data_IF_015181109004
#
_entry.id   IF_015181109004
#
_cell.length_a   1.000
_cell.length_b   1.000
_cell.length_c   1.000
_cell.angle_alpha   90.00
_cell.angle_beta   90.00
_cell.angle_gamma   90.00
#
_symmetry.space_group_name_H-M   'P 1'
#
loop_
_entity.id
_entity.type
_entity.pdbx_description
1 polymer ?
#
# COMPACT_ATOMS: atom_id res chain seq x y z
N UNK A 1 14.63 -10.11 -9.96
CA UNK A 1 13.76 -8.90 -9.35
C UNK A 1 12.85 -9.97 -8.97
N UNK A 2 12.35 -9.80 -7.82
CA UNK A 2 10.42 -10.01 -7.20
C UNK A 2 9.51 -9.50 -8.23
N UNK A 3 8.51 -10.28 -8.50
CA UNK A 3 7.48 -9.86 -9.45
C UNK A 3 6.16 -10.76 -8.94
N UNK A 4 5.05 -9.67 -8.82
CA UNK A 4 3.67 -10.16 -8.24
C UNK A 4 2.77 -10.10 -9.06
N UNK A 5 1.78 -10.94 -9.60
CA UNK A 5 1.60 -10.56 -10.62
C UNK A 5 -0.23 -11.26 -10.29
N UNK A 6 -1.80 -10.82 -10.40
CA UNK A 6 -3.02 -11.24 -10.81
C UNK A 6 -3.21 -11.69 -11.80
N UNK A 7 -3.75 -12.73 -12.05
CA UNK A 7 -4.63 -13.42 -13.23
C UNK A 7 -6.00 -13.89 -12.89
N UNK A 8 -6.97 -12.42 -13.39
CA UNK A 8 -8.56 -12.94 -12.98
C UNK A 8 -8.81 -12.85 -11.96
N UNK A 9 -8.00 -11.84 -10.76
CA UNK A 9 -8.37 -12.32 -9.59
C UNK A 9 -9.54 -11.66 -9.25
N UNK A 10 -10.57 -12.31 -8.33
CA UNK A 10 -11.62 -11.84 -7.51
C UNK A 10 -11.52 -12.46 -6.04
N UNK A 11 -12.63 -11.57 -5.97
CA UNK A 11 -12.90 -11.92 -3.73
C UNK A 11 -14.02 -11.98 -3.53
N UNK A 12 -14.49 -12.63 -3.00
CA UNK A 12 -15.84 -12.47 -2.63
C UNK A 12 -16.12 -12.82 -1.25
N UNK A 13 -16.95 -11.80 -0.28
CA UNK A 13 -16.94 -12.00 1.06
C UNK A 13 -18.03 -12.40 1.37
N UNK A 14 -18.13 -13.92 2.27
CA UNK A 14 -19.49 -14.59 2.91
C UNK A 14 -20.17 -15.04 1.74
N UNK A 15 -21.86 -15.00 2.19
CA UNK A 15 -22.62 -15.24 0.94
C UNK A 15 -22.72 -14.15 -0.49
N UNK A 16 -21.70 -14.30 -1.36
CA UNK A 16 -21.99 -13.31 -2.55
C UNK A 16 -21.77 -12.30 -2.50
N UNK A 17 -20.73 -11.60 -1.32
CA UNK A 17 -20.76 -9.84 -1.76
C UNK A 17 -19.67 -9.88 -2.51
N UNK A 18 -19.13 -9.48 -3.41
CA UNK A 18 -18.55 -9.31 -4.68
C UNK A 18 -17.60 -8.13 -3.88
N UNK A 19 -16.43 -8.45 -4.04
CA UNK A 19 -15.35 -7.00 -3.05
C UNK A 19 -14.61 -6.83 -4.32
N UNK A 20 -14.02 -7.57 -5.57
CA UNK A 20 -12.96 -7.24 -6.35
C UNK A 20 -13.33 -8.70 -7.44
N UNK A 21 -13.48 -7.78 -8.65
CA UNK A 21 -13.54 -8.75 -9.52
C UNK A 21 -12.35 -8.30 -10.67
N UNK A 22 -12.20 -9.09 -11.51
CA UNK A 22 -11.30 -9.21 -12.80
C UNK A 22 -9.88 -8.49 -12.85
N UNK A 23 -9.13 -8.81 -11.72
CA UNK A 23 -7.49 -7.87 -11.27
C UNK A 23 -6.54 -8.55 -12.74
N UNK A 24 -6.22 -7.94 -13.85
CA UNK A 24 -5.04 -8.65 -14.38
C UNK A 24 -3.91 -7.66 -14.53
N UNK A 25 -2.79 -7.87 -13.59
CA UNK A 25 -1.99 -7.10 -13.51
C UNK A 25 -0.74 -7.72 -12.90
N UNK A 26 0.24 -6.78 -13.38
CA UNK A 26 1.74 -7.67 -12.79
C UNK A 26 2.29 -6.90 -12.22
N UNK A 27 3.25 -6.44 -11.50
CA UNK A 27 4.21 -5.87 -10.69
C UNK A 27 5.89 -6.27 -10.78
N UNK A 28 6.38 -5.11 -11.25
CA UNK A 28 8.06 -5.63 -11.24
C UNK A 28 8.65 -5.26 -10.37
N UNK A 29 9.89 -5.83 -9.98
CA UNK A 29 10.61 -5.42 -8.80
C UNK A 29 11.58 -3.67 -9.00
N UNK A 30 11.43 -3.05 -10.16
CA UNK A 30 12.19 -2.35 -10.62
C UNK A 30 10.89 -1.15 -10.88
N UNK A 31 9.82 -1.38 -10.73
CA UNK A 31 8.77 -0.17 -10.69
C UNK A 31 8.95 1.02 -9.38
N UNK A 32 9.92 0.38 -8.34
CA UNK A 32 9.80 1.74 -7.45
C UNK A 32 8.48 2.11 -6.33
N UNK A 33 8.03 2.83 -6.30
CA UNK A 33 6.69 3.01 -5.39
C UNK A 33 5.57 3.21 -6.15
N UNK A 34 5.01 1.88 -6.22
CA UNK A 34 3.28 2.05 -6.46
C UNK A 34 2.12 2.52 -6.02
N UNK A 35 1.40 3.08 -5.81
CA UNK A 35 0.38 3.73 -4.95
C UNK A 35 -0.73 3.02 -5.27
N UNK A 36 -2.02 2.18 -4.62
CA UNK A 36 -2.85 1.85 -4.97
C UNK A 36 -4.10 3.45 -4.61
N UNK A 37 -4.87 3.46 -5.50
CA UNK A 37 -5.75 4.44 -5.10
C UNK A 37 -7.25 4.00 -5.69
N UNK A 38 -8.12 4.77 -4.68
CA UNK A 38 -9.78 4.56 -5.06
C UNK A 38 -10.57 4.98 -3.18
N UNK A 39 -12.13 4.77 -3.69
CA UNK A 39 -12.59 5.25 -2.68
C UNK A 39 -12.70 4.02 -1.34
N UNK A 40 -13.01 4.77 -0.22
CA UNK A 40 -13.57 3.83 1.03
C UNK A 40 -13.79 2.81 0.79
N UNK A 41 -13.55 2.03 1.07
CA UNK A 41 -14.62 0.32 0.99
C UNK A 41 -14.59 -0.44 -0.35
N UNK A 42 -13.89 -0.10 -1.40
CA UNK A 42 -14.05 -0.71 -2.83
C UNK A 42 -12.97 -1.57 -2.88
N UNK A 43 -12.30 -2.46 -1.72
CA UNK A 43 -11.89 -3.68 -1.31
C UNK A 43 -9.78 -3.02 -1.80
N UNK A 44 -9.55 -1.93 -1.75
CA UNK A 44 -7.83 -1.78 -1.62
C UNK A 44 -7.35 -2.32 -0.85
N UNK A 45 -7.47 -2.54 1.00
CA UNK A 45 -7.23 -3.20 1.41
C UNK A 45 -7.13 -4.66 1.49
N UNK A 46 -8.15 -5.02 0.74
CA UNK A 46 -8.29 -6.89 0.24
C UNK A 46 -7.15 -6.94 -0.30
N UNK A 47 -7.49 -5.88 -1.92
CA UNK A 47 -6.14 -6.48 -2.95
C UNK A 47 -4.91 -6.35 -2.26
N UNK A 48 -4.25 -5.10 -1.18
CA UNK A 48 -3.27 -5.51 -0.87
C UNK A 48 -3.07 -6.89 0.44
N UNK A 49 -4.04 -7.74 0.90
CA UNK A 49 -3.60 -8.58 1.37
C UNK A 49 -4.23 -9.52 0.58
N UNK A 50 -4.69 -9.97 -0.57
CA UNK A 50 -4.55 -10.89 -2.03
C UNK A 50 -3.46 -10.91 -2.08
N UNK A 51 -2.65 -9.99 -2.56
CA UNK A 51 -1.13 -10.26 -2.99
C UNK A 51 -0.14 -10.65 -2.55
N UNK A 52 -0.25 -10.16 -0.76
CA UNK A 52 0.31 -11.03 0.09
C UNK A 52 0.41 -12.38 0.39
N UNK A 53 -0.91 -12.71 -0.30
CA UNK A 53 -1.05 -14.19 0.40
C UNK A 53 -1.91 -14.53 1.98
N UNK A 54 -2.12 -13.52 1.98
CA UNK A 54 -2.95 -13.02 3.54
C UNK A 54 -4.38 -13.44 3.04
N UNK A 55 -5.14 -13.20 1.96
CA UNK A 55 -5.90 -13.70 1.82
C UNK A 55 -5.83 -15.02 0.12
N UNK A 56 -6.81 -15.65 0.11
CA UNK A 56 -6.81 -16.29 -0.57
C UNK A 56 -8.28 -15.71 -1.49
N UNK A 57 -7.63 -15.64 -2.94
CA UNK A 57 -8.93 -15.35 -4.01
C UNK A 57 -10.07 -16.05 -4.52
N UNK A 58 -11.15 -16.01 -4.22
CA UNK A 58 -12.12 -16.20 -4.66
C UNK A 58 -12.14 -16.66 -6.54
N UNK A 59 -11.78 -16.38 -6.76
CA UNK A 59 -11.46 -16.33 -8.63
C UNK A 59 -9.90 -15.62 -8.88
N UNK A 60 -9.35 -16.45 -10.13
CA UNK A 60 -8.06 -16.08 -10.43
C UNK A 60 -7.16 -16.53 -9.42
N UNK A 61 -5.89 -15.97 -9.93
CA UNK A 61 -4.80 -16.88 -9.24
C UNK A 61 -3.41 -15.46 -8.67
N UNK A 62 -2.60 -15.17 -7.48
CA UNK A 62 -1.95 -14.12 -7.21
C UNK A 62 -0.34 -15.41 -7.51
N UNK A 63 0.31 -14.59 -8.16
CA UNK A 63 1.34 -15.54 -8.68
C UNK A 63 2.74 -14.53 -7.60
N UNK A 64 3.76 -14.97 -7.37
CA UNK A 64 4.68 -14.51 -6.95
C UNK A 64 6.01 -15.09 -7.63
N UNK A 65 6.80 -14.03 -8.22
CA UNK A 65 8.16 -15.11 -8.73
C UNK A 65 7.65 -16.05 -9.79
N UNK A 66 6.03 -16.11 -10.45
CA UNK A 66 5.78 -16.84 -10.95
C UNK A 66 4.60 -18.25 -10.43
N UNK A 67 5.76 -18.03 -9.14
CA UNK A 67 4.99 -19.30 -8.50
C UNK A 67 3.43 -18.94 -7.98
N UNK A 68 2.77 -19.85 -8.26
CA UNK A 68 0.89 -19.67 -7.15
C UNK A 68 1.34 -19.44 -5.71
N UNK A 69 0.88 -18.13 -4.85
CA UNK A 69 0.79 -18.06 -4.14
C UNK A 69 0.22 -19.26 -3.34
N UNK A 70 -1.03 -19.36 -3.50
CA UNK A 70 -2.05 -20.36 -2.77
C UNK A 70 -1.12 -21.78 -2.75
N UNK A 71 -0.30 -22.15 -3.74
CA UNK A 71 1.02 -23.71 -3.05
C UNK A 71 1.99 -23.51 -2.54
N UNK A 72 2.52 -22.13 -2.07
CA UNK A 72 3.60 -21.43 -1.48
C UNK A 72 3.02 -21.93 0.22
N UNK A 73 4.03 -22.15 1.21
CA UNK A 73 4.04 -22.05 2.65
C UNK A 73 4.20 -20.18 2.98
N UNK A 74 3.55 -19.92 3.97
CA UNK A 74 3.65 -18.79 4.36
C UNK A 74 4.71 -17.90 4.62
N UNK A 75 5.86 -18.88 5.87
CA UNK A 75 7.00 -18.87 5.63
C UNK A 75 8.17 -17.94 4.30
N UNK A 76 7.51 -19.15 3.08
CA UNK A 76 8.10 -18.68 1.75
C UNK A 76 7.99 -17.44 1.17
N UNK A 77 6.15 -17.09 1.15
CA UNK A 77 5.91 -16.05 1.12
C UNK A 77 6.20 -14.86 1.88
N UNK A 78 6.33 -14.91 3.28
CA UNK A 78 6.96 -13.99 3.87
C UNK A 78 8.73 -13.68 3.45
N UNK A 79 9.15 -14.61 3.00
CA UNK A 79 10.79 -14.03 2.57
C UNK A 79 10.75 -13.60 1.04
N UNK A 80 9.53 -13.08 1.07
CA UNK A 80 9.09 -12.19 -0.63
C UNK A 80 8.66 -11.03 -0.53
N UNK A 81 7.57 -11.29 0.57
CA UNK A 81 6.51 -9.91 0.67
C UNK A 81 6.83 -9.35 1.99
N UNK A 82 6.48 -8.47 2.49
CA UNK A 82 6.05 -7.98 3.75
C UNK A 82 5.13 -7.70 4.17
N UNK A 83 4.37 -7.03 4.68
CA UNK A 83 3.00 -6.57 5.14
C UNK A 83 3.16 -5.78 6.29
N UNK A 84 2.68 -4.12 5.80
CA UNK A 84 2.40 -3.87 6.83
C UNK A 84 0.92 -2.58 7.03
N UNK A 85 0.35 -3.37 8.11
CA UNK A 85 -1.13 -3.03 8.23
C UNK A 85 -1.30 -1.44 8.67
N UNK A 86 -2.64 -0.81 8.43
CA UNK A 86 -2.98 0.72 8.73
C UNK A 86 -3.00 0.86 10.11
N UNK A 87 -2.99 -0.70 11.00
CA UNK A 87 -3.11 -0.01 12.33
C UNK A 87 -2.60 -1.57 12.82
N UNK A 88 -1.91 -1.13 14.23
CA UNK A 88 -1.52 -2.60 14.87
C UNK A 88 -2.02 -2.78 16.17
N UNK A 89 -2.49 -3.45 16.81
CA UNK A 89 -2.09 -3.23 18.45
C UNK A 89 -0.83 -3.15 18.86
N UNK A 90 -0.85 -2.17 19.95
CA UNK A 90 0.53 -2.44 20.28
C UNK A 90 0.83 -2.90 21.48
N UNK A 91 1.03 -4.06 21.36
CA UNK A 91 1.19 -4.61 22.52
C UNK A 91 2.74 -4.58 23.66
N UNK A 92 2.33 -4.93 24.77
CA UNK A 92 3.48 -3.94 25.65
C UNK A 92 4.85 -4.79 25.29
N UNK A 93 5.17 -3.95 24.31
CA UNK A 93 6.72 -4.39 23.82
C UNK A 93 7.42 -3.65 23.43
N UNK A 94 8.99 -3.44 23.65
CA UNK A 94 9.52 -2.42 22.94
C UNK A 94 9.79 -2.26 21.55
N UNK A 95 10.12 -0.99 21.18
CA UNK A 95 10.43 -0.96 19.98
C UNK A 95 11.53 -1.66 19.05
N UNK A 96 12.55 -2.21 19.97
CA UNK A 96 13.29 -2.88 19.93
C UNK A 96 12.81 -3.93 19.30
N UNK A 97 12.53 -4.91 20.18
CA UNK A 97 11.92 -6.43 20.28
C UNK A 97 10.51 -6.05 19.06
N UNK A 98 9.66 -5.06 18.89
CA UNK A 98 8.68 -5.24 17.88
C UNK A 98 9.29 -5.30 16.51
N UNK A 99 10.48 -4.64 16.12
CA UNK A 99 11.10 -4.55 14.99
C UNK A 99 12.23 -5.58 14.64
N UNK A 100 12.66 -6.31 15.65
CA UNK A 100 13.52 -7.38 15.58
C UNK A 100 12.23 -9.16 15.23
N UNK A 101 10.61 -8.76 16.06
CA UNK A 101 9.82 -9.28 15.38
C UNK A 101 9.64 -9.86 13.88
N UNK A 102 10.21 -8.55 12.79
CA UNK A 102 9.98 -8.45 11.24
C UNK A 102 11.51 -9.55 11.18
N UNK A 103 12.16 -9.89 11.81
CA UNK A 103 13.16 -10.72 11.57
C UNK A 103 13.12 -12.29 11.78
N UNK A 104 11.81 -12.69 12.37
CA UNK A 104 11.07 -13.95 12.78
C UNK A 104 10.29 -14.68 11.57
N UNK A 105 11.61 -15.42 10.48
CA UNK A 105 11.19 -16.13 9.40
C UNK A 105 11.02 -17.31 10.19
N UNK A 106 10.22 -17.49 11.19
CA UNK A 106 9.78 -18.95 11.68
C UNK A 106 10.41 -19.04 12.98
N UNK A 107 9.73 -20.03 13.69
CA UNK A 107 9.83 -20.77 15.35
C UNK A 107 10.90 -20.67 16.05
N UNK A 108 12.19 -19.53 15.58
CA UNK A 108 13.39 -19.79 16.19
C UNK A 108 13.54 -18.23 16.93
N UNK A 109 13.76 -18.69 18.55
CA UNK A 109 13.72 -17.60 19.71
C UNK A 109 15.59 -17.22 19.62
N UNK A 110 16.14 -17.00 18.38
CA UNK A 110 17.13 -16.73 18.36
C UNK A 110 17.69 -15.94 17.50
N UNK A 111 17.80 -14.46 17.91
CA UNK A 111 17.84 -13.13 16.70
C UNK A 111 19.96 -13.36 16.90
N UNK A 112 19.92 -13.18 15.62
CA UNK A 112 21.72 -13.58 15.19
C UNK A 112 22.06 -11.59 15.65
N UNK A 113 23.24 -11.58 15.80
CA UNK A 113 23.51 -10.31 15.66
C UNK A 113 23.92 -9.67 13.98
N UNK A 114 23.58 -10.39 13.17
CA UNK A 114 23.28 -10.24 12.02
C UNK A 114 21.28 -9.43 11.57
N UNK A 115 20.85 -9.88 12.30
CA UNK A 115 19.39 -9.95 12.64
C UNK A 115 19.23 -7.96 13.67
N UNK A 116 20.05 -8.35 14.42
CA UNK A 116 19.96 -7.25 15.13
C UNK A 116 20.49 -6.04 14.68
N UNK A 117 21.46 -5.81 13.65
CA UNK A 117 22.18 -4.98 12.61
C UNK A 117 21.47 -4.49 11.45
N UNK A 118 20.41 -5.45 10.50
CA UNK A 118 19.28 -5.14 10.10
C UNK A 118 17.88 -4.71 10.84
N UNK A 119 17.33 -4.91 11.81
CA UNK A 119 16.73 -3.90 12.74
C UNK A 119 17.18 -2.62 13.23
N UNK A 120 18.75 -2.58 13.55
CA UNK A 120 18.90 -1.20 13.51
C UNK A 120 19.10 -0.04 12.54
N UNK A 121 19.15 -0.99 11.27
CA UNK A 121 19.39 -0.13 10.20
C UNK A 121 17.59 0.11 9.88
N UNK A 122 16.77 0.00 9.93
CA UNK A 122 15.59 0.12 9.62
C UNK A 122 14.76 0.67 10.82
N UNK A 123 15.26 0.81 11.98
CA UNK A 123 14.74 1.94 13.29
C UNK A 123 15.60 2.61 12.62
N UNK A 124 16.83 3.32 11.99
CA UNK A 124 17.59 4.35 11.63
C UNK A 124 16.89 4.96 10.29
N UNK A 125 17.15 4.29 9.80
CA UNK A 125 15.98 4.48 8.24
C UNK A 125 14.73 5.19 8.84
N UNK A 126 13.83 5.19 9.66
CA UNK A 126 12.82 5.17 9.88
C UNK A 126 12.95 6.78 11.16
N UNK A 127 14.10 6.91 11.52
CA UNK A 127 13.85 7.57 13.09
C UNK A 127 13.32 7.75 13.90
N UNK A 128 13.56 6.45 14.23
CA UNK A 128 12.76 5.61 15.75
C UNK A 128 14.22 5.27 16.61
N UNK A 129 15.27 5.26 16.28
CA UNK A 129 16.54 4.46 17.15
C UNK A 129 16.44 5.04 18.79
N UNK A 130 16.15 6.33 18.79
CA UNK A 130 15.84 7.24 19.94
C UNK A 130 14.95 6.33 20.99
N UNK A 131 13.52 5.92 20.38
CA UNK A 131 12.70 5.07 20.88
C UNK A 131 12.84 4.23 21.42
N UNK A 132 14.08 2.75 20.95
CA UNK A 132 14.48 1.77 20.79
C UNK A 132 13.62 0.90 22.35
N UNK A 133 14.15 1.52 23.22
CA UNK A 133 13.82 1.23 24.55
C UNK A 133 12.19 1.23 25.52
N UNK A 134 11.43 2.72 24.38
CA UNK A 134 10.09 2.47 25.08
C UNK A 134 9.35 1.56 24.40
N UNK A 135 7.94 1.28 25.07
CA UNK A 135 6.87 0.47 24.41
C UNK A 135 6.39 0.83 23.79
N UNK A 136 5.80 0.26 23.23
CA UNK A 136 4.87 0.71 21.92
C UNK A 136 3.75 1.38 22.38
N UNK A 137 3.14 1.20 23.40
CA UNK A 137 1.75 1.85 23.68
C UNK A 137 2.58 3.01 24.78
N UNK A 138 3.42 3.73 24.88
CA UNK A 138 3.85 4.97 25.21
C UNK A 138 3.77 5.76 23.86
N UNK A 139 3.82 5.60 22.65
CA UNK A 139 3.72 6.12 21.08
C UNK A 139 2.69 6.82 20.91
N UNK A 140 3.26 8.06 20.25
CA UNK A 140 2.10 8.62 19.27
C UNK A 140 1.91 7.64 18.22
N UNK A 141 0.81 7.88 17.61
CA UNK A 141 0.17 7.27 16.40
C UNK A 141 1.31 7.31 15.55
N UNK A 142 1.50 8.67 14.83
CA UNK A 142 2.52 8.70 14.10
C UNK A 142 4.13 8.09 14.18
N UNK A 143 4.75 7.79 15.43
CA UNK A 143 6.00 7.15 16.19
C UNK A 143 5.61 5.46 15.66
N UNK A 144 4.14 5.41 16.17
CA UNK A 144 3.61 3.68 16.24
C UNK A 144 3.96 3.44 14.92
N UNK A 145 3.54 4.08 13.70
CA UNK A 145 3.11 3.81 12.16
C UNK A 145 4.77 3.41 12.13
N UNK A 146 5.40 4.48 12.09
CA UNK A 146 7.12 4.59 11.53
C UNK A 146 7.52 3.09 12.35
N UNK A 147 7.56 2.63 13.41
CA UNK A 147 7.99 1.19 13.91
C UNK A 147 7.02 0.10 13.12
N UNK A 148 6.12 -0.19 13.03
CA UNK A 148 5.33 -0.83 12.12
C UNK A 148 5.80 -0.92 10.64
N UNK A 149 6.34 0.26 9.87
CA UNK A 149 7.23 0.56 9.01
C UNK A 149 8.92 -0.37 8.94
N UNK A 150 9.14 -0.02 10.00
CA UNK A 150 10.62 -0.04 10.36
C UNK A 150 10.53 -1.46 10.78
N UNK A 151 9.58 -2.12 11.48
CA UNK A 151 9.28 -4.16 11.31
C UNK A 151 9.05 -4.42 9.73
N UNK A 152 8.47 -3.86 9.36
CA UNK A 152 7.99 -4.46 8.01
C UNK A 152 9.47 -4.44 7.06
N UNK A 153 10.11 -2.98 7.04
CA UNK A 153 11.65 -3.32 6.39
C UNK A 153 12.62 -4.25 6.99
N UNK A 154 12.92 -4.29 8.55
CA UNK A 154 13.32 -5.49 8.88
C UNK A 154 13.46 -6.64 8.43
N UNK A 155 12.00 -7.16 7.96
CA UNK A 155 12.09 -8.38 7.65
C UNK A 155 12.37 -8.80 6.21
N UNK A 156 12.90 -7.86 5.38
CA UNK A 156 14.02 -8.00 4.54
C UNK A 156 13.69 -8.57 3.38
N UNK A 157 12.27 -7.75 2.63
CA UNK A 157 11.36 -8.88 1.46
C UNK A 157 11.78 -8.02 0.36
N UNK A 158 11.65 -8.51 -0.91
CA UNK A 158 12.01 -7.73 -1.78
C UNK A 158 10.92 -6.80 -2.48
N UNK A 159 9.74 -7.31 -1.88
CA UNK A 159 8.47 -6.67 -2.02
C UNK A 159 7.76 -6.04 -0.38
N UNK A 160 7.34 -5.12 0.02
CA UNK A 160 6.95 -4.55 0.83
C UNK A 160 5.51 -3.90 0.27
N UNK A 161 4.24 -4.15 0.70
CA UNK A 161 2.92 -3.74 0.79
C UNK A 161 2.34 -2.78 2.07
N UNK A 162 2.22 -1.95 1.90
CA UNK A 162 1.56 -1.19 2.45
C UNK A 162 0.20 -0.64 2.81
N UNK A 163 -0.72 -0.91 4.09
CA UNK A 163 -1.87 -1.18 3.79
C UNK A 163 -2.58 0.85 4.43
N UNK A 164 -2.67 1.70 3.99
CA UNK A 164 -2.69 2.88 4.34
C UNK A 164 -1.54 3.52 5.05
N UNK A 165 -0.21 3.66 5.16
CA UNK A 165 0.92 3.48 6.03
C UNK A 165 0.55 5.15 6.76
N UNK A 166 -0.40 5.81 5.56
CA UNK A 166 -0.32 7.67 6.41
C UNK A 166 -1.25 7.94 6.71
N UNK A 167 -2.07 7.06 6.77
CA UNK A 167 -3.60 7.47 7.68
C UNK A 167 -3.44 7.86 9.08
N UNK A 168 -4.17 8.56 9.45
CA UNK A 168 -4.26 9.01 10.87
C UNK A 168 -2.86 9.88 11.58
N UNK A 169 -2.03 10.39 10.23
CA UNK A 169 -0.29 11.00 10.21
C UNK A 169 -0.82 12.57 10.25
N UNK A 170 -0.32 13.39 10.37
CA UNK A 170 -0.42 15.08 10.35
C UNK A 170 0.42 15.01 8.64
N UNK A 171 -0.06 16.16 8.04
CA UNK A 171 1.04 16.42 7.12
C UNK A 171 2.06 16.00 6.44
N UNK A 172 3.17 16.87 7.54
CA UNK A 172 4.92 16.59 7.60
C UNK A 172 4.86 15.23 7.35
N UNK A 173 4.52 14.75 8.55
CA UNK A 173 4.25 13.24 8.82
C UNK A 173 3.92 12.32 7.60
N UNK A 174 2.51 12.74 7.17
CA UNK A 174 2.52 11.78 5.91
C UNK A 174 3.60 12.05 4.46
N UNK A 175 3.99 13.34 4.33
CA UNK A 175 5.04 13.91 3.11
C UNK A 175 6.51 12.81 3.46
N UNK A 176 6.92 12.62 4.83
CA UNK A 176 7.86 12.16 5.35
C UNK A 176 8.04 10.40 5.11
N UNK A 177 6.72 10.25 5.33
CA UNK A 177 6.83 8.71 5.08
C UNK A 177 6.12 8.03 3.81
N UNK A 178 6.06 9.19 2.70
CA UNK A 178 6.00 8.97 1.59
C UNK A 178 7.57 8.80 0.85
N UNK A 179 7.83 10.30 1.10
CA UNK A 179 9.11 10.59 0.77
C UNK A 179 10.05 9.26 0.90
N UNK A 180 10.13 8.93 2.40
CA UNK A 180 11.17 7.94 2.69
C UNK A 180 10.62 6.34 1.95
N UNK A 181 9.78 6.11 1.60
CA UNK A 181 8.99 5.06 1.07
C UNK A 181 9.42 4.68 -0.14
N UNK A 182 9.29 6.17 -0.97
CA UNK A 182 10.56 6.06 -2.34
C UNK A 182 11.42 6.14 -2.53
N UNK A 183 12.48 6.68 -1.58
CA UNK A 183 13.51 6.68 -1.42
C UNK A 183 13.98 5.09 -1.14
N UNK A 184 13.38 4.20 -0.07
CA UNK A 184 13.83 2.99 -0.04
C UNK A 184 13.36 2.11 -1.07
N UNK A 185 12.60 2.26 -2.04
CA UNK A 185 12.08 1.40 -3.05
C UNK A 185 12.99 1.78 -4.15
N UNK A 186 13.31 3.02 -4.95
CA UNK A 186 14.31 3.07 -5.13
C UNK A 186 15.74 3.33 -5.13
N UNK A 187 16.14 3.09 -3.72
CA UNK A 187 17.51 3.38 -3.66
C UNK A 187 17.83 1.83 -3.29
N UNK A 188 16.94 0.81 -2.75
CA UNK A 188 17.84 -0.89 -2.55
C UNK A 188 17.00 -1.54 -4.09
N UNK A 189 16.34 -1.21 -5.27
CA UNK A 189 15.41 -1.91 -5.90
C UNK A 189 14.32 -2.77 -5.71
N UNK A 190 13.47 -2.39 -4.76
CA UNK A 190 12.25 -2.79 -3.66
C UNK A 190 11.13 -2.65 -4.31
N UNK A 191 10.10 -2.99 -4.66
CA UNK A 191 9.02 -2.96 -5.09
C UNK A 191 8.34 -2.65 -3.59
N UNK A 192 7.61 -1.09 -3.91
CA UNK A 192 6.76 -0.67 -2.48
C UNK A 192 5.47 -0.42 -3.36
N UNK A 193 4.34 -1.37 -2.62
CA UNK A 193 2.50 -1.04 -2.99
C UNK A 193 2.45 -0.44 -1.85
N UNK A 194 1.52 0.52 -1.80
CA UNK A 194 1.17 1.40 -1.06
C UNK A 194 -0.12 1.83 -1.39
N UNK A 195 -1.36 1.15 -0.26
CA UNK A 195 -2.40 2.36 -0.41
C UNK A 195 -2.71 2.90 0.47
N UNK A 196 -3.04 4.34 -0.60
CA UNK A 196 -3.49 5.61 -0.52
C UNK A 196 -4.81 6.27 -0.76
N UNK A 197 -5.22 7.54 0.14
CA UNK A 197 -6.24 7.88 -0.40
C UNK A 197 -6.20 9.32 -0.76
N UNK A 198 -4.97 9.75 -0.17
CA UNK A 198 -4.82 11.19 -1.08
C UNK A 198 -4.00 10.82 -2.34
N UNK A 199 -4.85 11.61 -3.26
CA UNK A 199 -4.76 11.59 -4.51
C UNK A 199 -3.26 12.47 -4.81
N UNK A 200 -3.38 13.58 -4.09
CA UNK A 200 -1.79 14.36 -4.43
C UNK A 200 -0.66 14.28 -4.06
N UNK A 201 -1.06 13.33 -2.71
CA UNK A 201 0.36 12.37 -2.29
C UNK A 201 0.65 11.24 -2.78
N UNK A 202 -0.35 10.40 -3.49
CA UNK A 202 0.29 9.80 -4.49
C UNK A 202 0.95 10.12 -5.88
N UNK A 203 0.49 11.24 -6.49
CA UNK A 203 0.82 12.28 -7.25
C UNK A 203 1.89 12.59 -7.28
N UNK A 204 2.11 12.84 -5.89
CA UNK A 204 3.79 13.45 -5.58
C UNK A 204 5.05 12.67 -5.63
N UNK A 205 4.49 11.46 -5.17
CA UNK A 205 5.78 10.54 -4.89
C UNK A 205 5.80 9.43 -5.42
N UNK A 206 4.56 8.52 -5.96
CA UNK A 206 4.52 7.32 -6.74
C UNK A 206 5.08 7.68 -7.83
N UNK A 207 5.65 6.31 -7.96
CA UNK A 207 6.24 6.17 -9.61
C UNK A 207 5.20 5.27 -10.71
N UNK A 208 4.13 4.52 -10.18
CA UNK A 208 3.13 4.01 -10.84
C UNK A 208 1.66 4.39 -9.67
N UNK A 209 0.84 4.63 -10.46
CA UNK A 209 -0.37 4.50 -9.86
C UNK A 209 -1.71 3.23 -10.14
N UNK A 210 -1.77 2.67 -9.63
CA UNK A 210 -3.23 1.65 -9.67
C UNK A 210 -4.40 2.46 -9.30
N UNK A 211 -5.45 2.67 -10.35
CA UNK A 211 -6.73 2.34 -9.59
C UNK A 211 -7.42 1.45 -9.05
N UNK A 212 -8.20 1.60 -8.59
CA UNK A 212 -9.85 0.55 -7.71
C UNK A 212 -10.73 1.17 -8.03
N UNK A 213 -11.94 1.06 -8.98
CA UNK A 213 -12.93 1.82 -9.46
C UNK A 213 -14.02 0.49 -8.84
N UNK A 214 -15.17 1.54 -8.17
CA UNK A 214 -16.36 0.91 -7.77
C UNK A 214 -17.04 -0.15 -8.62
N UNK A 215 -17.36 -0.91 -8.51
CA UNK A 215 -17.36 -2.04 -7.64
C UNK A 215 -16.53 -3.23 -7.14
N UNK A 216 -14.91 -2.48 -7.40
CA UNK A 216 -13.67 -3.23 -7.13
C UNK A 216 -13.25 -4.26 -8.18
N UNK A 217 -13.33 -2.78 -8.86
CA UNK A 217 -12.54 -3.78 -10.60
C UNK A 217 -11.64 -2.51 -10.71
N UNK A 218 -10.49 -3.07 -11.08
CA UNK A 218 -9.25 -2.60 -11.99
C UNK A 218 -9.65 -1.39 -12.73
N UNK A 219 -9.04 0.01 -12.31
CA UNK A 219 -8.97 1.14 -13.31
C UNK A 219 -7.87 1.25 -13.79
N UNK A 220 -7.70 2.37 -14.45
CA UNK A 220 -6.71 2.56 -14.95
C UNK A 220 -5.10 2.38 -14.20
N UNK A 221 -4.04 1.91 -15.02
CA UNK A 221 -2.64 1.90 -14.28
C UNK A 221 -1.22 2.68 -14.98
N UNK A 222 -0.65 2.87 -14.37
CA UNK A 222 0.27 3.90 -15.07
C UNK A 222 1.22 4.92 -14.35
N UNK A 223 1.82 5.92 -14.93
CA UNK A 223 2.40 6.52 -14.32
C UNK A 223 1.03 7.86 -13.72
N UNK A 224 1.66 8.60 -12.69
CA UNK A 224 0.51 9.37 -11.93
C UNK A 224 0.05 10.46 -13.57
N UNK A 225 0.86 10.66 -14.26
CA UNK A 225 0.36 11.92 -15.24
C UNK A 225 -0.56 11.28 -16.43
N UNK A 226 -0.52 10.16 -16.14
CA UNK A 226 -1.60 9.03 -17.05
C UNK A 226 -2.31 8.61 -16.17
N UNK A 227 -2.48 8.45 -15.06
CA UNK A 227 -3.53 8.05 -14.42
C UNK A 227 -4.83 9.17 -13.39
N UNK A 228 -3.53 10.26 -13.12
CA UNK A 228 -4.39 11.14 -12.20
C UNK A 228 -4.95 12.21 -13.31
N UNK A 229 -5.91 11.51 -14.07
CA UNK A 229 -6.55 12.94 -14.89
C UNK A 229 -8.25 13.06 -14.51
N UNK A 230 -8.86 14.10 -15.18
CA UNK A 230 -10.05 14.27 -14.57
C UNK A 230 -10.87 13.38 -15.07
N UNK A 231 -10.89 13.26 -16.08
CA UNK A 231 -12.43 11.46 -16.30
C UNK A 231 -11.60 11.31 -15.28
N UNK A 232 -11.07 10.65 -14.81
CA UNK A 232 -10.66 9.10 -14.24
C UNK A 232 -10.90 9.80 -12.44
N UNK A 233 -10.01 10.77 -12.15
CA UNK A 233 -11.35 11.33 -10.37
C UNK A 233 -12.43 11.29 -11.05
N UNK A 234 -13.20 11.93 -11.66
CA UNK A 234 -14.60 11.78 -11.92
C UNK A 234 -15.19 10.45 -11.73
N UNK A 235 -14.51 9.34 -12.36
CA UNK A 235 -15.23 8.23 -12.69
C UNK A 235 -15.05 7.42 -11.63
N UNK A 236 -14.12 7.38 -10.52
CA UNK A 236 -13.72 7.02 -9.67
C UNK A 236 -14.09 7.39 -8.33
N UNK A 237 -14.25 8.78 -8.18
CA UNK A 237 -14.31 9.09 -6.75
C UNK A 237 -15.66 10.29 -7.10
N UNK A 238 -16.18 10.20 -8.22
CA UNK A 238 -17.69 11.22 -8.18
C UNK A 238 -17.13 12.50 -8.04
N UNK A 239 -16.36 12.95 -8.38
CA UNK A 239 -15.90 14.61 -8.00
C UNK A 239 -15.51 15.29 -9.29
N UNK A 240 -15.70 16.36 -9.39
CA UNK A 240 -15.38 17.40 -10.45
C UNK A 240 -14.21 17.87 -10.03
N UNK A 241 -13.26 18.10 -10.89
CA UNK A 241 -11.61 18.89 -10.67
C UNK A 241 -11.34 19.28 -11.71
N UNK A 242 -10.02 19.77 -11.18
CA UNK A 242 -8.65 20.71 -12.41
C UNK A 242 -8.17 20.16 -12.47
N UNK A 243 -7.05 19.37 -13.10
CA UNK A 243 -5.39 18.85 -12.77
C UNK A 243 -4.53 19.98 -13.31
N UNK A 244 -4.17 20.36 -12.43
CA UNK A 244 -3.12 21.40 -12.40
C UNK A 244 -1.56 20.78 -12.54
N UNK A 245 -0.24 21.18 -13.34
CA UNK A 245 0.98 20.90 -13.55
C UNK A 245 1.40 21.08 -12.17
N UNK A 246 1.94 20.40 -11.58
CA UNK A 246 3.24 21.43 -10.24
C UNK A 246 4.33 20.21 -10.02
N UNK A 247 5.61 21.19 -10.33
CA UNK A 247 6.94 20.11 -10.51
C UNK A 247 6.76 19.05 -11.37
N UNK A 248 6.17 19.24 -12.74
CA UNK A 248 6.89 18.37 -13.57
C UNK A 248 5.09 16.67 -12.94
N UNK A 249 4.44 17.13 -12.05
CA UNK A 249 3.20 16.45 -11.95
C UNK A 249 2.05 16.58 -11.57
N UNK A 250 0.93 16.05 -12.15
CA UNK A 250 -0.68 16.08 -11.87
C UNK A 250 -1.26 16.73 -10.45
N UNK A 251 -1.73 17.46 -10.39
CA UNK A 251 -2.08 18.40 -8.78
C UNK A 251 -3.69 18.51 -8.91
N UNK A 252 -4.40 17.96 -8.15
CA UNK A 252 -6.21 17.88 -8.55
C UNK A 252 -6.43 18.81 -7.46
N UNK A 253 -7.10 19.69 -8.00
CA UNK A 253 -7.85 20.99 -7.49
C UNK A 253 -9.41 20.13 -7.23
N UNK A 254 -9.90 20.46 -6.45
CA UNK A 254 -11.43 19.91 -6.49
C UNK A 254 -12.42 21.31 -6.55
N UNK A 255 -13.33 20.80 -7.20
CA UNK A 255 -14.32 21.77 -7.32
C UNK A 255 -15.44 21.61 -6.48
N UNK A 256 -16.30 20.33 -6.40
CA UNK A 256 -17.29 19.83 -5.80
C UNK A 256 -17.81 18.40 -6.14
N UNK A 257 -19.04 18.20 -6.15
CA UNK A 257 -19.21 16.89 -6.36
C UNK A 257 -19.78 16.65 -7.74
N UNK A 258 -19.67 16.24 -8.44
CA UNK A 258 -19.85 15.67 -10.53
C UNK A 258 -21.33 15.40 -10.02
N UNK A 259 -22.05 16.20 -10.03
CA UNK A 259 -23.84 16.22 -10.60
C UNK A 259 -24.20 14.79 -11.19
N UNK A 260 -24.44 13.55 -11.09
CA UNK A 260 -25.32 12.45 -12.30
C UNK A 260 -26.47 13.27 -12.82
N UNK A 261 -25.87 13.41 -14.18
CA UNK A 261 -26.93 14.74 -14.95
C UNK A 261 -28.61 14.12 -14.24
N UNK A 262 -28.59 15.10 -13.75
CA UNK A 262 -29.99 14.97 -13.94
C UNK A 262 -30.63 15.95 -14.98
N UNK A 263 -31.21 15.19 -15.88
CA UNK A 263 -31.90 15.57 -17.17
C UNK A 263 -32.58 16.29 -16.98
N UNK A 264 -32.47 17.70 -16.73
CA UNK A 264 -33.20 18.67 -16.68
C UNK A 264 -34.45 18.28 -18.24
N UNK A 265 -35.68 17.09 -17.81
CA UNK A 265 -36.55 17.49 -18.49
C UNK A 265 -37.02 19.18 -19.57
N UNK A 266 -36.92 19.36 -20.22
CA UNK A 266 -36.92 20.76 -21.14
C UNK A 266 -38.72 20.84 -21.18
N UNK A 267 -39.15 21.39 -19.54
CA UNK A 267 -40.40 21.96 -19.67
C UNK A 267 -40.27 23.40 -20.84
N UNK A 268 -41.50 22.89 -22.10
CA UNK A 268 -41.54 23.73 -22.95
C UNK A 268 -43.20 24.14 -22.30
N UNK A 269 -43.35 25.45 -21.92
CA UNK A 269 -44.26 26.16 -22.08
C UNK A 269 -44.06 27.33 -23.09
#
# INVERSE_FOLDING_TARGET
>A
MASVECRGLGFEHGKGRTILSGFDISFEGDEGLVCVLGPNGVGKTTLARCLCGLLHPTQGTVLIDGEDAASMSRRRIAEKISFVPSSGEAPHASVRDAVLMGRSRGLGLRTSKADASIAGDAMEALGVSDLADRFLDELSAGQLQRVLIARGLAQDAEVVVLDEPTSNLDLGSQMYTASLLREIARGEGRLAIMVCHDVNLASKYADLVLTVAPPGRPGPFGTPSDVITRDCIREIYGVDCDIVEHEGRPAVLLRGIALRGCSRGSASA
#
